data_IF_560938789150
#
_entry.id   IF_560938789150
#
_cell.length_a   1.000
_cell.length_b   1.000
_cell.length_c   1.000
_cell.angle_alpha   90.00
_cell.angle_beta   90.00
_cell.angle_gamma   90.00
#
_symmetry.space_group_name_H-M   'P 1'
#
loop_
_entity.id
_entity.type
_entity.pdbx_description
1 polymer ?
#
# COMPACT_ATOMS: atom_id res chain seq x y z
N UNK A 1 -24.44 -14.45 -34.10
CA UNK A 1 -24.67 -15.38 -35.08
C UNK A 1 -25.36 -17.00 -33.82
N UNK A 2 -26.16 -16.65 -33.18
CA UNK A 2 -26.98 -17.74 -32.63
C UNK A 2 -28.69 -18.17 -33.37
N UNK A 3 -28.60 -17.40 -34.62
CA UNK A 3 -30.30 -18.38 -34.95
C UNK A 3 -30.35 -19.80 -35.10
N UNK A 4 -29.40 -20.46 -34.91
CA UNK A 4 -29.34 -21.79 -35.28
C UNK A 4 -30.12 -22.77 -34.53
N UNK A 5 -29.99 -22.68 -33.28
CA UNK A 5 -31.00 -23.98 -32.34
C UNK A 5 -31.94 -23.55 -32.59
N UNK A 6 -32.55 -22.64 -32.68
CA UNK A 6 -34.19 -22.35 -32.91
C UNK A 6 -34.97 -22.88 -34.22
N UNK A 7 -33.92 -22.48 -34.80
CA UNK A 7 -34.05 -22.86 -36.75
C UNK A 7 -34.21 -24.72 -36.79
N UNK A 8 -33.47 -25.51 -36.28
CA UNK A 8 -33.17 -26.56 -36.31
C UNK A 8 -34.32 -27.08 -35.35
N UNK A 9 -34.93 -26.62 -34.28
CA UNK A 9 -35.88 -27.30 -33.37
C UNK A 9 -36.82 -26.95 -34.22
N UNK A 10 -37.02 -25.95 -34.92
CA UNK A 10 -38.51 -25.36 -35.89
C UNK A 10 -38.56 -26.29 -37.16
N UNK A 11 -37.37 -26.19 -37.58
CA UNK A 11 -37.33 -27.41 -38.93
C UNK A 11 -37.93 -28.59 -38.55
N UNK A 12 -37.19 -29.88 -37.02
CA UNK A 12 -37.23 -30.44 -37.38
C UNK A 12 -38.39 -30.73 -36.36
N UNK A 13 -38.47 -30.53 -35.25
CA UNK A 13 -39.30 -30.53 -34.43
C UNK A 13 -41.23 -30.01 -34.77
N UNK A 14 -41.08 -29.15 -35.19
CA UNK A 14 -41.97 -28.63 -35.84
C UNK A 14 -42.81 -29.26 -37.04
N UNK A 15 -42.00 -29.65 -38.00
CA UNK A 15 -42.52 -30.80 -38.81
C UNK A 15 -43.33 -31.67 -38.61
N UNK A 16 -42.20 -32.51 -37.48
CA UNK A 16 -42.78 -33.97 -37.14
C UNK A 16 -43.92 -33.96 -36.11
N UNK A 17 -44.09 -32.65 -35.65
CA UNK A 17 -45.33 -32.69 -34.42
C UNK A 17 -46.43 -32.28 -35.57
N UNK A 18 -46.54 -31.23 -36.45
CA UNK A 18 -47.49 -31.14 -37.72
C UNK A 18 -47.94 -32.41 -38.58
N UNK A 19 -46.42 -33.26 -38.58
CA UNK A 19 -47.35 -34.54 -39.36
C UNK A 19 -47.99 -35.52 -38.24
N UNK A 20 -48.05 -35.29 -37.30
CA UNK A 20 -48.27 -36.19 -35.95
C UNK A 20 -49.87 -35.23 -35.90
N UNK A 21 -50.14 -34.05 -35.84
CA UNK A 21 -51.17 -33.41 -35.85
C UNK A 21 -52.21 -33.50 -36.84
N UNK A 22 -51.81 -33.47 -38.50
CA UNK A 22 -52.61 -33.02 -39.32
C UNK A 22 -52.69 -34.41 -39.78
N UNK A 23 -51.58 -35.47 -40.06
CA UNK A 23 -51.73 -36.53 -40.43
C UNK A 23 -52.44 -37.34 -39.98
N UNK A 24 -51.73 -38.32 -38.87
CA UNK A 24 -51.72 -39.30 -37.84
C UNK A 24 -53.26 -38.90 -37.06
N UNK A 25 -53.31 -37.85 -37.01
CA UNK A 25 -54.66 -37.45 -36.49
C UNK A 25 -56.01 -37.13 -37.06
N UNK A 26 -55.70 -36.99 -38.53
CA UNK A 26 -56.74 -36.72 -39.11
C UNK A 26 -57.23 -38.23 -39.47
N UNK A 27 -56.24 -39.61 -39.57
CA UNK A 27 -56.59 -40.92 -39.86
C UNK A 27 -57.01 -41.09 -39.01
N UNK A 28 -56.65 -41.04 -37.26
CA UNK A 28 -57.44 -41.41 -36.52
C UNK A 28 -58.95 -40.74 -35.97
N UNK A 29 -58.80 -39.40 -36.79
CA UNK A 29 -60.57 -39.38 -36.66
C UNK A 29 -61.38 -39.64 -38.15
N UNK A 30 -60.78 -39.78 -39.28
CA UNK A 30 -61.34 -40.51 -40.05
C UNK A 30 -61.77 -42.53 -39.78
N UNK A 31 -60.81 -42.84 -39.01
CA UNK A 31 -61.60 -44.21 -38.13
C UNK A 31 -62.64 -44.44 -37.44
N UNK A 32 -62.67 -43.11 -36.49
CA UNK A 32 -63.46 -42.84 -35.56
C UNK A 32 -65.07 -42.71 -36.54
N UNK A 33 -65.25 -41.91 -37.85
CA UNK A 33 -65.95 -41.81 -38.46
C UNK A 33 -66.06 -43.01 -39.13
N UNK A 34 -65.94 -43.89 -39.71
CA UNK A 34 -66.00 -45.43 -40.14
C UNK A 34 -66.45 -46.04 -39.24
N UNK A 35 -65.91 -46.49 -37.70
CA UNK A 35 -66.51 -47.25 -36.86
C UNK A 35 -68.04 -46.91 -36.56
N UNK A 36 -68.20 -45.63 -36.61
CA UNK A 36 -69.31 -44.76 -36.61
C UNK A 36 -70.93 -45.54 -37.44
N UNK A 37 -70.46 -45.19 -38.61
CA UNK A 37 -70.99 -45.84 -39.93
C UNK A 37 -70.87 -47.30 -40.10
N UNK A 38 -70.10 -48.35 -39.78
CA UNK A 38 -69.73 -49.64 -39.38
C UNK A 38 -71.58 -49.96 -38.36
N UNK A 39 -71.25 -49.15 -37.24
CA UNK A 39 -72.19 -49.29 -36.36
C UNK A 39 -73.41 -49.15 -36.62
N UNK A 40 -73.73 -48.30 -37.38
CA UNK A 40 -75.17 -47.77 -38.01
C UNK A 40 -75.38 -48.89 -38.90
N UNK A 41 -74.68 -49.59 -39.46
CA UNK A 41 -75.05 -49.91 -40.69
C UNK A 41 -75.24 -51.62 -40.47
N UNK A 42 -74.61 -52.11 -39.04
CA UNK A 42 -74.56 -53.35 -38.86
C UNK A 42 -76.06 -53.48 -38.12
N UNK A 43 -76.80 -52.18 -37.16
CA UNK A 43 -77.86 -51.96 -36.19
C UNK A 43 -78.70 -52.25 -37.53
N UNK A 44 -78.74 -51.34 -38.57
CA UNK A 44 -79.64 -51.54 -39.48
C UNK A 44 -79.97 -52.64 -40.05
N UNK A 45 -79.28 -53.05 -40.17
CA UNK A 45 -78.72 -54.92 -40.91
C UNK A 45 -79.49 -55.95 -39.94
N UNK A 46 -78.85 -55.54 -38.57
CA UNK A 46 -79.91 -56.64 -37.38
C UNK A 46 -81.37 -56.34 -37.30
N UNK A 47 -81.71 -55.18 -37.44
CA UNK A 47 -83.29 -54.61 -37.67
C UNK A 47 -83.85 -55.07 -38.65
N UNK A 48 -83.16 -55.40 -40.00
CA UNK A 48 -84.12 -55.43 -41.27
C UNK A 48 -83.90 -56.54 -41.36
N UNK A 49 -83.03 -58.11 -40.39
CA UNK A 49 -83.11 -58.69 -40.84
C UNK A 49 -84.25 -60.09 -39.77
N UNK A 50 -84.34 -58.65 -38.91
CA UNK A 50 -85.18 -59.71 -37.22
C UNK A 50 -86.77 -58.89 -37.95
N UNK A 51 -86.99 -58.22 -39.44
CA UNK A 51 -88.62 -57.48 -39.92
C UNK A 51 -89.41 -59.31 -39.89
N UNK A 52 -90.50 -59.52 -39.08
CA UNK A 52 -91.51 -60.18 -39.51
C UNK A 52 -92.02 -60.28 -40.87
N UNK A 53 -92.15 -61.31 -41.34
CA UNK A 53 -92.33 -61.40 -42.55
C UNK A 53 -93.99 -60.92 -42.92
N UNK A 54 -94.92 -60.69 -42.07
CA UNK A 54 -96.06 -60.25 -41.45
C UNK A 54 -96.35 -59.00 -42.18
N UNK A 55 -95.75 -58.26 -42.07
CA UNK A 55 -95.27 -56.64 -42.00
C UNK A 55 -96.12 -56.14 -43.28
N UNK A 56 -96.51 -54.84 -43.06
CA UNK A 56 -97.14 -54.23 -44.25
C UNK A 56 -96.26 -54.07 -45.47
N UNK A 57 -95.87 -54.04 -46.75
CA UNK A 57 -95.55 -54.14 -47.69
C UNK A 57 -94.80 -52.94 -48.09
N UNK A 58 -95.36 -51.52 -47.64
CA UNK A 58 -94.98 -49.91 -47.06
C UNK A 58 -93.76 -49.82 -46.25
N UNK A 59 -93.87 -51.02 -45.22
CA UNK A 59 -92.92 -50.70 -43.79
C UNK A 59 -91.73 -51.62 -44.54
N UNK A 60 -91.65 -52.40 -45.16
CA UNK A 60 -90.81 -53.43 -45.62
C UNK A 60 -89.98 -52.56 -46.66
N UNK A 61 -90.60 -51.75 -47.21
CA UNK A 61 -89.85 -50.73 -48.63
C UNK A 61 -88.77 -49.36 -47.53
N UNK A 62 -89.58 -49.03 -46.96
CA UNK A 62 -89.13 -48.24 -46.29
C UNK A 62 -87.77 -48.55 -45.32
N UNK A 63 -87.94 -50.05 -44.65
CA UNK A 63 -86.91 -50.69 -44.17
C UNK A 63 -85.23 -51.03 -45.20
N UNK A 64 -85.93 -51.41 -46.50
CA UNK A 64 -84.76 -51.14 -47.59
C UNK A 64 -84.38 -50.18 -48.10
N UNK A 65 -85.00 -49.24 -48.18
CA UNK A 65 -84.67 -47.69 -48.48
C UNK A 65 -83.27 -47.40 -47.00
N UNK A 66 -83.96 -47.64 -45.83
CA UNK A 66 -82.84 -47.16 -45.09
C UNK A 66 -81.42 -48.13 -44.91
N UNK A 67 -81.32 -49.58 -45.38
CA UNK A 67 -80.50 -50.05 -45.52
C UNK A 67 -79.29 -49.80 -46.38
N UNK A 68 -79.97 -49.75 -47.33
CA UNK A 68 -79.09 -49.20 -48.69
C UNK A 68 -78.51 -47.97 -48.61
N UNK A 69 -79.22 -46.96 -47.42
CA UNK A 69 -78.72 -45.66 -47.44
C UNK A 69 -77.59 -46.06 -46.20
N UNK A 70 -77.98 -46.77 -45.23
CA UNK A 70 -76.91 -46.94 -44.63
C UNK A 70 -75.14 -47.92 -44.97
N UNK A 71 -75.91 -48.59 -46.02
CA UNK A 71 -74.51 -49.84 -46.53
C UNK A 71 -74.07 -48.46 -47.52
N UNK A 72 -74.44 -47.48 -48.22
CA UNK A 72 -74.03 -46.54 -49.29
C UNK A 72 -72.96 -45.81 -48.57
N UNK A 73 -73.45 -45.30 -47.48
CA UNK A 73 -72.52 -44.74 -46.06
C UNK A 73 -71.62 -45.45 -45.11
N UNK A 74 -71.40 -46.05 -45.24
CA UNK A 74 -70.71 -47.52 -44.58
C UNK A 74 -69.59 -47.43 -45.69
N UNK A 75 -69.95 -47.78 -46.80
CA UNK A 75 -68.76 -48.06 -48.07
C UNK A 75 -68.08 -46.63 -48.21
N UNK A 76 -68.56 -45.43 -48.60
CA UNK A 76 -68.57 -44.49 -48.70
C UNK A 76 -66.72 -44.02 -47.33
N UNK A 77 -67.75 -44.50 -46.13
CA UNK A 77 -66.73 -44.36 -44.69
C UNK A 77 -65.72 -45.15 -44.76
N UNK A 78 -65.91 -46.18 -45.39
CA UNK A 78 -64.75 -47.54 -44.87
C UNK A 78 -63.32 -46.58 -46.57
N UNK A 79 -64.01 -47.01 -47.59
CA UNK A 79 -62.84 -46.03 -48.93
C UNK A 79 -62.44 -44.91 -48.40
N UNK A 80 -63.13 -44.18 -47.93
CA UNK A 80 -62.45 -42.72 -47.37
C UNK A 80 -61.64 -42.87 -46.62
N UNK A 81 -61.29 -43.55 -45.53
CA UNK A 81 -60.99 -44.34 -44.67
C UNK A 81 -59.50 -44.71 -44.54
N UNK A 82 -59.80 -45.97 -45.71
CA UNK A 82 -58.47 -47.00 -46.52
C UNK A 82 -57.79 -45.60 -47.22
N UNK A 83 -57.97 -44.73 -47.89
CA UNK A 83 -57.62 -43.94 -48.58
C UNK A 83 -56.80 -43.16 -47.78
N UNK A 84 -57.14 -42.17 -46.41
CA UNK A 84 -56.86 -41.38 -45.46
C UNK A 84 -55.40 -42.33 -45.18
N UNK A 85 -55.55 -44.09 -44.19
CA UNK A 85 -54.32 -44.47 -43.99
C UNK A 85 -53.38 -44.74 -45.29
N UNK A 86 -53.75 -44.69 -46.71
CA UNK A 86 -52.86 -44.76 -47.85
C UNK A 86 -52.26 -43.63 -48.09
N UNK A 87 -52.16 -42.23 -47.67
CA UNK A 87 -52.16 -41.37 -47.78
C UNK A 87 -51.06 -41.02 -46.63
N UNK A 88 -51.34 -41.64 -45.18
CA UNK A 88 -50.37 -41.47 -44.42
C UNK A 88 -49.02 -42.26 -44.76
N UNK A 89 -49.88 -43.56 -45.03
CA UNK A 89 -48.54 -44.41 -45.74
C UNK A 89 -47.38 -43.96 -46.61
N UNK A 90 -47.96 -43.32 -47.66
CA UNK A 90 -46.88 -42.60 -48.32
C UNK A 90 -46.24 -41.13 -47.60
N UNK A 91 -47.14 -40.21 -47.03
CA UNK A 91 -46.07 -39.61 -46.73
C UNK A 91 -45.26 -39.99 -45.99
N UNK A 92 -45.36 -40.32 -44.85
CA UNK A 92 -44.58 -40.82 -43.81
C UNK A 92 -42.83 -41.08 -44.59
N UNK A 93 -43.03 -41.97 -45.71
CA UNK A 93 -41.74 -42.32 -46.39
C UNK A 93 -40.88 -40.63 -46.78
N UNK A 94 -41.37 -39.55 -47.46
CA UNK A 94 -40.85 -38.89 -47.90
C UNK A 94 -40.64 -37.41 -47.00
N UNK A 95 -41.70 -37.01 -46.30
CA UNK A 95 -41.61 -36.45 -45.41
C UNK A 95 -40.64 -35.91 -43.96
N UNK A 96 -40.59 -37.31 -43.44
CA UNK A 96 -39.60 -37.63 -42.73
C UNK A 96 -37.93 -37.35 -43.75
N UNK A 97 -38.39 -38.01 -44.50
CA UNK A 97 -36.03 -38.18 -45.50
C UNK A 97 -35.93 -36.45 -45.41
N UNK A 98 -37.34 -35.65 -46.02
CA UNK A 98 -37.04 -34.08 -46.59
C UNK A 98 -36.77 -33.34 -45.17
N UNK A 99 -37.22 -33.78 -44.04
CA UNK A 99 -36.94 -33.13 -43.17
C UNK A 99 -35.49 -33.06 -42.29
N UNK A 100 -35.08 -34.66 -42.42
CA UNK A 100 -33.92 -34.86 -42.30
C UNK A 100 -32.76 -34.28 -43.07
N UNK A 101 -32.92 -34.11 -44.21
CA UNK A 101 -32.32 -33.60 -45.71
C UNK A 101 -32.50 -32.75 -45.39
N UNK A 102 -33.50 -31.51 -45.02
CA UNK A 102 -33.29 -29.94 -44.70
C UNK A 102 -32.88 -29.25 -43.73
N UNK A 103 -32.91 -30.44 -42.45
CA UNK A 103 -31.56 -30.37 -41.49
C UNK A 103 -29.96 -30.46 -41.36
N UNK A 104 -29.99 -31.59 -42.59
CA UNK A 104 -28.67 -31.71 -42.66
C UNK A 104 -28.21 -30.61 -43.34
N UNK A 105 -28.76 -30.16 -44.29
CA UNK A 105 -28.32 -28.83 -44.92
C UNK A 105 -27.73 -27.93 -44.46
N UNK A 106 -28.80 -27.20 -43.07
CA UNK A 106 -28.51 -26.47 -42.66
C UNK A 106 -27.44 -26.50 -41.65
N UNK A 107 -27.24 -27.72 -41.07
CA UNK A 107 -25.67 -28.16 -40.29
C UNK A 107 -25.16 -28.02 -40.98
N UNK A 108 -24.59 -28.76 -42.20
CA UNK A 108 -23.21 -28.36 -42.79
C UNK A 108 -22.82 -27.00 -43.13
N UNK A 109 -24.02 -25.98 -43.88
CA UNK A 109 -24.05 -24.77 -43.54
C UNK A 109 -23.40 -24.06 -42.87
N UNK A 110 -24.21 -24.44 -41.46
CA UNK A 110 -23.67 -23.80 -40.35
C UNK A 110 -22.07 -23.51 -40.15
N UNK A 111 -21.50 -25.32 -39.76
CA UNK A 111 -20.04 -25.28 -39.82
C UNK A 111 -19.53 -24.75 -40.94
N UNK A 112 -19.42 -24.90 -41.98
CA UNK A 112 -19.01 -24.09 -43.01
C UNK A 112 -19.15 -22.57 -43.32
N UNK A 113 -19.90 -22.21 -42.36
CA UNK A 113 -19.86 -20.75 -41.98
C UNK A 113 -19.25 -19.89 -40.87
N UNK A 114 -18.79 -21.00 -40.02
CA UNK A 114 -18.06 -20.99 -38.68
C UNK A 114 -16.51 -21.15 -38.79
N UNK A 115 -16.06 -22.32 -39.77
CA UNK A 115 -15.07 -21.90 -40.21
C UNK A 115 -14.57 -21.18 -41.21
N UNK A 116 -14.98 -20.67 -41.74
CA UNK A 116 -14.92 -19.48 -42.91
C UNK A 116 -14.38 -18.12 -42.36
N UNK A 117 -15.82 -18.02 -41.05
CA UNK A 117 -15.36 -16.61 -40.03
C UNK A 117 -13.95 -17.05 -38.99
N UNK A 118 -13.72 -18.04 -39.20
CA UNK A 118 -12.37 -18.56 -37.97
C UNK A 118 -11.64 -18.50 -39.01
N UNK A 119 -11.41 -18.43 -39.87
CA UNK A 119 -10.17 -18.36 -40.95
C UNK A 119 -9.75 -16.80 -41.22
N UNK A 120 -11.45 -15.92 -41.69
CA UNK A 120 -11.07 -14.87 -41.55
C UNK A 120 -10.61 -13.85 -40.44
N UNK A 121 -10.68 -14.06 -38.85
CA UNK A 121 -10.12 -14.29 -37.83
C UNK A 121 -9.12 -14.50 -37.82
N UNK A 122 -8.24 -15.24 -38.01
CA UNK A 122 -6.82 -16.31 -37.99
C UNK A 122 -5.81 -14.95 -37.89
N UNK A 123 -5.59 -14.10 -39.37
CA UNK A 123 -5.03 -13.09 -39.17
C UNK A 123 -4.67 -12.31 -38.43
N UNK A 124 -5.45 -12.18 -37.63
CA UNK A 124 -6.13 -11.03 -36.32
C UNK A 124 -5.10 -11.94 -35.31
N UNK A 125 -5.84 -12.79 -34.59
CA UNK A 125 -5.12 -13.32 -33.76
C UNK A 125 -3.80 -13.62 -34.01
N UNK A 126 -3.30 -13.86 -34.71
CA UNK A 126 -1.90 -14.21 -34.73
C UNK A 126 -1.54 -12.75 -34.74
N UNK A 127 -1.50 -11.33 -35.46
CA UNK A 127 -0.89 -10.05 -34.83
C UNK A 127 -1.64 -9.88 -33.44
N UNK A 128 -2.78 -10.47 -32.96
CA UNK A 128 -2.35 -10.17 -31.51
C UNK A 128 -1.21 -10.96 -30.76
N UNK A 129 -1.54 -11.74 -31.20
CA UNK A 129 -0.34 -13.15 -30.44
C UNK A 129 1.25 -12.31 -30.39
N UNK A 130 1.54 -12.33 -31.52
CA UNK A 130 3.10 -11.51 -32.34
C UNK A 130 2.95 -10.15 -30.85
N UNK A 131 1.68 -9.29 -30.73
CA UNK A 131 2.00 -7.90 -30.19
C UNK A 131 1.99 -8.27 -28.99
N UNK A 132 1.72 -9.69 -28.00
CA UNK A 132 1.52 -9.69 -27.07
C UNK A 132 2.91 -10.54 -26.54
N UNK A 133 3.54 -10.98 -27.63
CA UNK A 133 5.15 -11.48 -27.05
C UNK A 133 5.87 -10.41 -27.36
N UNK A 134 5.78 -9.17 -28.09
CA UNK A 134 6.86 -8.39 -28.25
C UNK A 134 6.42 -7.16 -26.81
N UNK A 135 5.63 -7.43 -26.35
CA UNK A 135 5.40 -6.50 -24.86
C UNK A 135 6.03 -7.67 -23.75
N UNK A 136 5.72 -8.65 -23.90
CA UNK A 136 6.58 -9.18 -22.90
C UNK A 136 7.97 -9.62 -23.04
N UNK A 137 8.70 -9.50 -24.51
CA UNK A 137 10.10 -9.05 -24.46
C UNK A 137 10.77 -7.41 -23.99
N UNK A 138 9.84 -6.81 -24.23
CA UNK A 138 9.96 -5.55 -24.26
C UNK A 138 10.11 -5.07 -22.10
N UNK A 139 9.14 -5.99 -21.81
CA UNK A 139 9.03 -5.92 -20.09
C UNK A 139 9.90 -6.47 -19.85
N UNK A 140 10.61 -7.65 -20.48
CA UNK A 140 12.11 -8.60 -19.92
C UNK A 140 13.09 -7.50 -19.62
N UNK A 141 13.27 -6.53 -20.76
CA UNK A 141 14.43 -6.07 -21.39
C UNK A 141 14.17 -5.25 -20.23
N UNK A 142 13.29 -4.13 -20.11
CA UNK A 142 12.84 -2.85 -19.16
C UNK A 142 13.38 -3.40 -17.55
N UNK A 143 12.77 -4.32 -17.42
CA UNK A 143 13.00 -5.08 -16.00
C UNK A 143 14.67 -4.80 -15.68
N UNK A 144 14.99 -5.57 -16.62
CA UNK A 144 16.69 -6.04 -16.34
C UNK A 144 17.36 -5.08 -17.02
N UNK A 145 16.96 -3.96 -17.14
CA UNK A 145 18.21 -2.70 -17.44
C UNK A 145 17.78 -1.87 -15.99
N UNK A 146 16.50 -1.82 -15.09
CA UNK A 146 15.95 -1.59 -14.13
C UNK A 146 16.71 -1.85 -12.75
N UNK A 147 16.79 -3.04 -13.02
CA UNK A 147 18.05 -3.92 -12.25
C UNK A 147 19.00 -3.75 -12.19
N UNK A 148 19.39 -3.74 -13.11
CA UNK A 148 21.19 -3.20 -13.11
C UNK A 148 20.98 -1.53 -12.71
N UNK A 149 20.60 -0.19 -13.27
CA UNK A 149 20.58 0.60 -12.69
C UNK A 149 20.37 0.46 -11.40
N UNK A 150 19.15 -0.25 -10.69
CA UNK A 150 19.23 -0.16 -9.38
C UNK A 150 20.38 -0.82 -8.56
N UNK A 151 21.12 -1.74 -9.07
CA UNK A 151 22.10 -2.14 -8.67
C UNK A 151 23.34 -1.36 -8.00
N UNK A 152 23.46 -0.59 -9.65
CA UNK A 152 24.15 0.15 -9.97
C UNK A 152 24.22 1.37 -8.89
N UNK A 153 23.45 2.18 -8.89
CA UNK A 153 22.81 3.28 -8.23
C UNK A 153 23.70 2.75 -6.50
N UNK A 154 23.07 1.51 -6.21
CA UNK A 154 23.05 1.39 -4.43
C UNK A 154 24.50 1.08 -4.44
N UNK A 155 25.79 0.51 -5.36
CA UNK A 155 26.71 0.45 -5.02
C UNK A 155 27.53 1.62 -5.52
N UNK A 156 26.87 2.84 -6.38
CA UNK A 156 27.56 4.06 -6.13
C UNK A 156 27.23 4.85 -4.96
N UNK A 157 26.31 4.51 -4.36
CA UNK A 157 25.86 5.05 -2.71
C UNK A 157 26.77 4.22 -1.76
N UNK A 158 26.72 2.77 -1.77
CA UNK A 158 28.02 2.22 -0.74
C UNK A 158 29.68 2.89 -0.79
N UNK A 159 30.37 2.84 -1.96
CA UNK A 159 31.33 3.24 -2.42
C UNK A 159 32.00 4.70 -2.63
N UNK A 160 31.31 5.46 -2.72
CA UNK A 160 31.03 6.64 -2.44
C UNK A 160 30.07 7.77 -1.80
N UNK A 161 30.81 8.65 -1.16
CA UNK A 161 29.51 9.63 -0.55
C UNK A 161 29.64 10.79 -1.32
N UNK A 162 28.06 10.13 -1.67
CA UNK A 162 27.67 11.62 -2.80
C UNK A 162 27.14 12.26 -1.97
N UNK A 163 27.54 13.67 -2.33
CA UNK A 163 26.76 15.08 -1.98
C UNK A 163 25.71 15.08 -2.68
N UNK A 164 24.13 14.89 -2.13
CA UNK A 164 22.92 14.69 -2.61
C UNK A 164 22.45 16.52 -2.82
N UNK A 165 23.71 17.81 -2.45
CA UNK A 165 22.94 18.85 -2.44
C UNK A 165 23.56 19.34 -3.54
N UNK A 166 25.17 18.43 -4.40
CA UNK A 166 25.47 19.28 -5.52
C UNK A 166 24.95 18.01 -6.79
N UNK A 167 24.05 17.22 -6.32
CA UNK A 167 23.26 16.69 -7.62
C UNK A 167 22.43 17.20 -8.92
N UNK A 168 22.36 18.24 -8.66
CA UNK A 168 21.75 19.51 -9.46
C UNK A 168 22.30 20.56 -9.79
N UNK A 169 22.82 20.99 -11.25
CA UNK A 169 23.97 21.81 -11.21
C UNK A 169 23.26 23.36 -11.34
N UNK A 170 21.88 23.42 -11.22
CA UNK A 170 21.35 24.59 -11.55
C UNK A 170 21.05 25.64 -10.17
N UNK A 171 21.80 24.80 -9.24
CA UNK A 171 21.66 25.37 -7.78
C UNK A 171 23.26 25.61 -7.10
N UNK A 172 23.66 26.06 -6.54
CA UNK A 172 24.81 26.23 -5.81
C UNK A 172 25.00 24.78 -5.13
N UNK A 173 23.87 25.02 -3.87
CA UNK A 173 23.63 23.81 -3.04
C UNK A 173 21.72 24.02 -2.70
N UNK A 174 21.32 22.94 -2.37
CA UNK A 174 20.07 22.30 -2.07
C UNK A 174 20.06 21.14 -1.30
N UNK A 175 19.20 21.03 -0.31
CA UNK A 175 18.81 20.23 0.34
C UNK A 175 17.91 20.54 1.85
N UNK A 176 17.56 19.58 2.58
CA UNK A 176 16.54 19.80 3.95
C UNK A 176 17.28 20.00 4.77
N UNK A 177 16.97 21.44 5.17
CA UNK A 177 17.28 22.18 6.23
C UNK A 177 15.96 22.37 7.40
N UNK A 178 16.35 22.51 9.04
CA UNK A 178 15.59 22.73 9.43
C UNK A 178 15.27 24.25 9.87
N UNK A 179 14.28 24.99 10.00
CA UNK A 179 14.07 26.42 9.97
C UNK A 179 13.41 26.77 11.62
N UNK A 180 14.03 27.38 12.65
CA UNK A 180 13.72 27.78 13.81
C UNK A 180 12.50 29.03 13.83
N UNK A 181 11.44 28.63 13.77
CA UNK A 181 10.25 29.29 13.70
C UNK A 181 9.38 29.55 15.05
N UNK A 182 9.56 30.84 15.24
CA UNK A 182 8.87 31.62 16.35
C UNK A 182 6.85 31.77 16.45
N UNK A 183 6.41 30.86 17.15
CA UNK A 183 5.39 30.79 17.05
C UNK A 183 4.35 31.40 18.84
N UNK A 184 3.44 31.60 18.58
CA UNK A 184 2.72 32.00 19.69
C UNK A 184 3.23 31.62 21.12
N UNK A 185 3.37 30.33 21.33
CA UNK A 185 3.34 29.18 22.17
C UNK A 185 4.84 29.08 22.43
N UNK A 186 6.29 30.35 21.84
CA UNK A 186 7.14 29.28 22.19
C UNK A 186 7.99 28.91 20.64
N UNK A 187 9.01 28.29 20.19
CA UNK A 187 10.20 28.12 19.37
C UNK A 187 9.23 26.54 18.38
N UNK A 188 9.25 26.60 17.24
CA UNK A 188 9.47 25.49 16.50
C UNK A 188 10.31 25.14 15.44
N UNK A 189 10.53 23.72 15.26
CA UNK A 189 11.66 23.40 14.11
C UNK A 189 10.59 22.81 13.37
N UNK A 190 10.94 23.90 11.91
CA UNK A 190 10.23 23.08 10.46
C UNK A 190 10.90 22.78 9.69
N UNK A 191 10.59 21.70 8.87
CA UNK A 191 11.74 20.94 7.94
C UNK A 191 11.31 22.02 6.63
N UNK A 192 12.41 22.36 5.79
CA UNK A 192 12.09 22.90 4.81
C UNK A 192 12.86 22.32 3.64
N UNK A 193 12.76 22.23 2.59
CA UNK A 193 14.31 21.78 0.88
C UNK A 193 14.30 23.53 1.20
N UNK A 194 15.54 23.65 1.14
CA UNK A 194 15.93 24.70 0.68
C UNK A 194 17.03 24.81 -0.44
N UNK A 195 17.14 25.68 -1.27
CA UNK A 195 17.90 26.05 -2.89
C UNK A 195 18.48 27.04 -2.65
N UNK A 196 19.79 27.33 -3.10
CA UNK A 196 20.63 28.58 -2.91
C UNK A 196 21.34 28.76 -4.40
N UNK A 197 21.25 29.77 -5.05
CA UNK A 197 22.13 30.11 -6.46
C UNK A 197 22.97 31.04 -6.05
N UNK A 198 24.46 31.15 -5.91
CA UNK A 198 25.45 31.62 -5.90
C UNK A 198 25.23 33.24 -6.64
N UNK A 199 25.02 32.86 -7.85
CA UNK A 199 25.11 33.88 -8.53
C UNK A 199 24.29 35.08 -8.78
N UNK A 200 22.77 34.41 -8.07
CA UNK A 200 21.77 35.25 -7.80
C UNK A 200 21.45 35.85 -6.31
N UNK A 201 22.48 35.10 -5.61
CA UNK A 201 22.42 35.36 -3.95
C UNK A 201 20.91 35.01 -3.63
N UNK A 202 20.31 34.06 -4.53
CA UNK A 202 18.92 33.81 -3.86
C UNK A 202 18.56 32.79 -3.37
N UNK A 203 18.34 32.91 -1.93
CA UNK A 203 17.82 31.63 -0.84
C UNK A 203 16.29 31.05 -1.05
N UNK A 204 16.07 30.40 -1.27
CA UNK A 204 14.93 29.65 -1.30
C UNK A 204 14.42 28.72 -0.19
N UNK A 205 13.42 28.69 0.59
CA UNK A 205 12.93 28.16 1.56
C UNK A 205 11.53 27.48 0.84
N UNK A 206 10.83 26.18 1.04
CA UNK A 206 10.57 25.70 0.92
C UNK A 206 9.29 24.87 1.83
N UNK A 207 8.43 25.20 2.79
CA UNK A 207 8.06 24.40 3.75
C UNK A 207 7.82 23.20 2.98
N UNK A 208 8.56 21.69 3.81
CA UNK A 208 8.49 20.22 3.23
C UNK A 208 7.75 19.33 4.28
N UNK A 209 6.25 19.19 4.30
CA UNK A 209 5.82 18.19 4.75
C UNK A 209 5.26 16.95 4.45
N UNK A 210 5.66 15.55 4.54
CA UNK A 210 6.21 14.80 4.35
C UNK A 210 4.34 14.08 4.58
N UNK A 211 3.57 13.80 4.85
CA UNK A 211 2.37 13.65 5.11
C UNK A 211 1.29 14.28 3.99
N UNK A 212 1.55 15.46 4.08
CA UNK A 212 0.37 16.20 2.95
C UNK A 212 1.11 16.34 1.26
N UNK A 213 2.27 16.52 1.04
CA UNK A 213 2.35 16.35 -0.33
C UNK A 213 2.37 17.80 -1.24
N UNK A 214 1.02 18.44 -0.12
CA UNK A 214 1.39 20.12 -0.67
C UNK A 214 2.42 20.94 -0.72
N UNK A 215 2.75 21.30 -1.92
CA UNK A 215 3.77 22.70 -1.73
C UNK A 215 2.91 23.75 -1.33
N UNK A 216 3.15 24.16 -0.12
CA UNK A 216 2.79 25.30 0.58
C UNK A 216 3.70 26.61 0.37
N UNK A 217 3.21 28.05 0.74
CA UNK A 217 3.81 28.91 0.25
C UNK A 217 5.93 28.94 0.22
N UNK A 218 6.03 29.72 -0.89
CA UNK A 218 7.74 29.28 -1.00
C UNK A 218 7.92 30.92 -0.67
N UNK A 219 9.35 30.70 0.20
CA UNK A 219 9.64 32.53 0.80
C UNK A 219 11.07 31.99 0.32
N UNK A 220 11.03 33.32 -0.71
CA UNK A 220 12.39 33.65 -0.82
C UNK A 220 13.29 34.71 -0.49
N UNK A 221 14.61 34.86 -0.60
CA UNK A 221 15.35 36.10 0.07
C UNK A 221 16.49 36.39 -0.71
N UNK A 222 17.09 37.63 -1.11
CA UNK A 222 18.20 38.02 -0.81
C UNK A 222 19.37 37.43 -0.09
N UNK A 223 19.97 36.90 0.04
CA UNK A 223 21.61 36.26 1.53
C UNK A 223 21.97 37.64 1.73
N UNK A 224 21.57 38.18 2.58
CA UNK A 224 23.28 39.34 3.28
C UNK A 224 24.02 38.76 3.21
N UNK A 225 24.31 37.55 4.53
CA UNK A 225 24.99 37.02 5.43
C UNK A 225 24.50 35.85 5.67
N UNK A 226 25.50 34.97 6.16
CA UNK A 226 25.76 33.56 6.95
C UNK A 226 26.85 33.42 7.92
N UNK A 227 26.17 33.15 9.27
CA UNK A 227 27.32 32.85 9.87
C UNK A 227 27.11 31.25 10.78
N UNK A 228 27.88 30.99 11.47
CA UNK A 228 27.91 29.70 12.03
C UNK A 228 27.49 29.84 13.82
N UNK A 229 26.36 29.40 14.45
CA UNK A 229 25.70 29.75 15.70
C UNK A 229 26.54 29.05 16.33
N UNK A 230 26.76 29.23 17.66
CA UNK A 230 27.74 29.14 18.52
C UNK A 230 26.68 27.81 19.24
N UNK A 231 27.48 26.32 20.20
CA UNK A 231 26.22 25.38 20.35
C UNK A 231 26.33 26.04 21.89
N UNK A 232 26.90 26.93 22.45
CA UNK A 232 26.50 26.94 23.86
C UNK A 232 25.45 28.15 23.53
N UNK A 233 24.72 28.96 22.33
CA UNK A 233 24.09 29.87 21.97
C UNK A 233 22.48 29.17 22.14
N UNK A 234 22.53 27.57 21.55
CA UNK A 234 21.44 26.76 21.09
C UNK A 234 21.81 25.39 21.48
N UNK A 235 20.59 25.19 22.25
CA UNK A 235 20.54 23.60 22.58
C UNK A 235 20.34 22.49 20.96
N UNK A 236 21.24 23.02 20.14
CA UNK A 236 20.87 21.88 18.66
C UNK A 236 22.42 21.84 17.85
N UNK A 237 22.58 20.79 17.30
CA UNK A 237 23.94 20.41 16.91
C UNK A 237 23.59 21.14 15.33
N UNK A 238 24.95 21.61 14.27
CA UNK A 238 24.86 21.96 12.96
C UNK A 238 23.77 23.36 12.86
N UNK A 239 23.85 24.11 13.81
CA UNK A 239 23.28 25.33 13.37
C UNK A 239 23.74 26.46 12.80
N UNK A 240 23.74 27.02 11.77
CA UNK A 240 23.84 28.40 11.99
C UNK A 240 22.92 29.66 11.41
N UNK A 241 23.50 30.66 11.00
CA UNK A 241 22.39 31.84 10.90
C UNK A 241 22.19 32.48 9.13
N UNK A 242 21.15 33.23 9.16
CA UNK A 242 21.01 33.29 7.54
C UNK A 242 20.37 35.11 8.08
N UNK A 243 20.89 35.76 7.51
CA UNK A 243 20.39 36.86 7.00
C UNK A 243 19.89 37.27 5.90
N UNK A 244 18.69 38.34 5.26
CA UNK A 244 18.42 38.86 4.00
C UNK A 244 18.69 40.33 3.89
N UNK A 245 18.87 40.63 2.69
CA UNK A 245 19.12 41.91 2.23
C UNK A 245 18.26 42.88 2.43
N UNK A 246 17.01 42.58 2.24
CA UNK A 246 15.59 43.11 2.65
C UNK A 246 14.80 43.41 3.46
N UNK A 247 15.41 42.43 4.64
CA UNK A 247 14.37 42.15 6.03
C UNK A 247 15.08 42.39 7.25
N UNK A 248 15.91 43.39 7.11
CA UNK A 248 16.75 44.25 7.87
C UNK A 248 16.72 43.80 9.70
N UNK A 249 17.27 43.11 10.19
CA UNK A 249 17.40 42.93 11.89
C UNK A 249 17.16 41.72 11.95
N UNK A 250 16.09 40.58 11.19
CA UNK A 250 15.86 39.10 11.03
C UNK A 250 16.95 38.27 10.46
N UNK A 251 16.82 37.33 11.48
CA UNK A 251 18.05 36.00 11.60
C UNK A 251 16.98 35.04 11.43
N UNK A 252 17.38 34.18 10.42
CA UNK A 252 16.93 32.94 9.87
C UNK A 252 17.96 32.00 11.03
N UNK A 253 17.61 31.06 11.27
CA UNK A 253 18.27 29.87 12.16
C UNK A 253 17.94 28.54 11.69
N UNK A 254 18.89 28.39 11.10
CA UNK A 254 18.91 26.69 10.31
C UNK A 254 19.67 25.92 10.87
N UNK A 255 19.27 24.62 10.56
CA UNK A 255 19.92 23.58 10.85
C UNK A 255 20.30 22.60 10.19
N UNK A 256 21.15 22.03 10.06
CA UNK A 256 21.75 21.45 8.61
C UNK A 256 21.49 19.72 9.63
N UNK A 257 21.90 18.81 8.59
CA UNK A 257 21.79 17.17 8.92
C UNK A 257 23.07 16.74 9.89
N UNK A 258 23.93 17.46 9.34
CA UNK A 258 25.06 16.61 9.65
C UNK A 258 26.33 17.65 9.75
N UNK A 259 27.61 17.76 10.15
CA UNK A 259 28.45 18.76 10.76
C UNK A 259 29.09 18.68 9.19
N UNK A 260 29.22 18.02 8.23
CA UNK A 260 29.87 18.13 6.86
C UNK A 260 28.78 18.75 5.65
N UNK A 261 27.30 18.36 6.12
CA UNK A 261 26.32 18.92 5.46
C UNK A 261 26.26 20.60 5.67
N UNK A 262 26.12 21.16 7.10
CA UNK A 262 26.80 22.68 7.71
C UNK A 262 27.95 22.99 7.15
N UNK A 263 29.05 22.65 6.60
CA UNK A 263 30.28 22.84 6.86
C UNK A 263 29.87 23.59 4.78
N UNK A 264 29.30 22.76 3.94
CA UNK A 264 29.13 22.82 3.00
C UNK A 264 27.89 23.97 2.52
N UNK A 265 27.03 23.98 3.50
CA UNK A 265 26.11 24.77 3.49
C UNK A 265 26.92 26.64 3.71
N UNK A 266 27.51 26.53 4.59
CA UNK A 266 28.16 27.67 4.77
C UNK A 266 29.53 27.72 3.69
N UNK A 267 30.20 26.89 3.20
CA UNK A 267 30.70 27.30 1.85
C UNK A 267 29.87 27.87 0.63
N UNK A 268 28.79 27.27 1.02
CA UNK A 268 28.20 27.58 -0.95
C UNK A 268 27.94 29.30 -0.80
N UNK A 269 27.51 29.51 0.43
CA UNK A 269 26.89 30.86 0.93
C UNK A 269 27.96 31.54 1.43
N UNK A 270 29.24 31.58 1.51
CA UNK A 270 30.36 32.40 2.15
C UNK A 270 30.55 32.70 3.63
N UNK A 271 29.65 31.52 3.88
CA UNK A 271 29.38 31.92 5.52
C UNK A 271 30.73 32.21 6.24
N UNK A 272 30.84 32.98 7.29
CA UNK A 272 31.73 33.25 8.54
C UNK A 272 31.36 32.62 10.06
N UNK A 273 33.04 32.14 10.20
CA UNK A 273 33.24 32.05 11.77
C UNK A 273 32.34 32.83 12.61
N UNK A 274 31.47 32.82 13.68
CA UNK A 274 31.47 33.92 14.38
C UNK A 274 32.57 34.87 15.10
N UNK A 275 32.75 36.22 14.85
CA UNK A 275 33.77 36.81 15.37
C UNK A 275 34.17 37.24 17.24
N UNK A 276 34.52 36.24 17.13
CA UNK A 276 35.48 36.25 18.95
C UNK A 276 36.08 37.75 18.98
N UNK A 277 34.80 38.40 19.20
CA UNK A 277 35.48 39.60 20.67
C UNK A 277 36.37 38.49 21.47
N UNK A 278 37.31 38.43 20.79
CA UNK A 278 38.89 37.76 21.74
C UNK A 278 39.08 38.20 23.68
N UNK A 279 38.24 37.52 24.08
CA UNK A 279 37.99 37.82 25.50
C UNK A 279 39.82 37.65 25.90
N UNK A 280 40.97 38.94 25.54
CA UNK A 280 42.10 38.58 26.00
C UNK A 280 42.36 39.35 27.62
N UNK A 281 41.03 39.90 27.70
CA UNK A 281 41.62 40.61 29.51
C UNK A 281 40.38 39.96 30.56
N UNK A 282 40.35 38.63 30.42
CA UNK A 282 40.17 37.72 31.68
C UNK A 282 42.00 37.53 32.12
N UNK A 283 42.29 37.73 32.57
CA UNK A 283 43.15 37.07 33.41
C UNK A 283 42.73 35.50 33.98
N UNK A 284 43.30 34.57 33.75
CA UNK A 284 43.41 33.21 34.24
C UNK A 284 43.46 33.49 35.69
N UNK A 285 42.42 33.63 36.59
CA UNK A 285 42.09 33.41 37.74
C UNK A 285 41.94 31.74 38.30
N UNK A 286 43.52 31.38 37.78
CA UNK A 286 43.99 30.04 38.18
C UNK A 286 44.33 30.25 39.69
N UNK A 287 42.79 29.89 40.30
CA UNK A 287 42.77 28.26 41.94
C UNK A 287 42.54 26.74 41.30
N UNK A 288 43.78 26.70 40.27
CA UNK A 288 43.52 25.45 40.14
C UNK A 288 42.84 24.36 40.65
N UNK A 289 41.74 23.67 40.47
CA UNK A 289 41.51 22.71 40.79
C UNK A 289 42.33 21.45 40.43
N UNK A 290 42.64 20.65 42.04
CA UNK A 290 43.76 19.60 41.47
C UNK A 290 43.58 19.30 42.67
N UNK A 291 43.80 18.14 42.61
CA UNK A 291 43.07 16.60 43.22
C UNK A 291 44.82 16.51 44.43
N UNK A 292 44.93 17.91 45.25
CA UNK A 292 45.37 17.74 46.14
C UNK A 292 45.07 17.32 47.60
N UNK A 293 46.17 17.48 48.66
CA UNK A 293 45.49 17.10 49.79
C UNK A 293 44.32 17.74 50.36
N UNK A 294 43.90 19.19 50.00
CA UNK A 294 42.95 19.66 50.47
C UNK A 294 41.42 19.59 49.15
N UNK A 295 41.62 19.28 48.06
CA UNK A 295 40.91 18.55 47.13
C UNK A 295 40.45 17.15 47.77
N UNK A 296 41.37 16.18 48.26
CA UNK A 296 41.30 15.27 48.74
C UNK A 296 40.45 15.13 49.96
N UNK A 297 40.75 16.32 50.90
CA UNK A 297 39.87 16.34 52.01
C UNK A 297 38.56 16.95 52.08
N UNK A 298 38.30 17.95 51.14
CA UNK A 298 37.22 18.18 50.49
C UNK A 298 35.94 17.33 49.96
N UNK A 299 36.77 16.50 49.20
CA UNK A 299 36.19 15.38 48.63
C UNK A 299 35.75 14.35 49.94
N UNK A 300 36.60 13.61 50.82
CA UNK A 300 36.36 12.55 51.70
C UNK A 300 35.33 13.04 53.07
N UNK A 301 35.05 14.61 52.98
CA UNK A 301 34.46 15.10 54.20
C UNK A 301 32.75 15.31 53.86
N UNK A 302 32.92 16.33 52.31
CA UNK A 302 31.31 15.69 51.57
C UNK A 302 30.80 14.70 51.69
N UNK A 303 31.67 12.89 51.10
CA UNK A 303 31.32 11.84 51.09
C UNK A 303 30.59 11.31 52.28
N UNK A 304 31.76 11.35 53.35
CA UNK A 304 31.63 10.86 54.89
C UNK A 304 29.99 11.48 55.24
N UNK A 305 29.79 12.58 55.15
CA UNK A 305 28.38 13.66 55.69
C UNK A 305 27.44 12.55 54.15
N UNK A 306 27.54 12.40 53.33
CA UNK A 306 26.32 11.93 51.94
C UNK A 306 26.24 10.33 52.46
N UNK A 307 26.95 9.50 53.29
CA UNK A 307 27.13 7.99 53.68
C UNK A 307 26.37 8.46 55.39
N UNK A 308 26.65 9.39 56.19
CA UNK A 308 25.46 9.36 57.49
C UNK A 308 24.56 9.69 57.09
N UNK A 309 23.96 10.80 56.48
CA UNK A 309 22.46 10.90 56.01
C UNK A 309 22.09 10.96 54.47
N UNK A 310 22.96 11.01 53.45
CA UNK A 310 22.44 10.90 51.97
C UNK A 310 21.78 9.43 51.47
N UNK A 311 22.32 8.51 52.01
CA UNK A 311 21.72 7.11 51.45
C UNK A 311 20.28 6.86 51.22
N UNK A 312 19.63 7.11 52.24
CA UNK A 312 17.76 7.22 52.27
C UNK A 312 17.25 7.95 51.06
N UNK A 313 18.28 9.49 50.41
CA UNK A 313 17.64 10.23 49.49
C UNK A 313 16.99 9.55 48.14
N UNK A 314 16.13 9.18 47.87
CA UNK A 314 15.74 8.71 46.38
C UNK A 314 16.36 10.04 45.11
N UNK A 315 17.26 9.54 44.21
CA UNK A 315 17.90 10.00 43.50
C UNK A 315 19.11 11.04 43.78
N UNK A 316 20.02 10.79 44.89
CA UNK A 316 20.90 11.46 45.73
C UNK A 316 22.16 11.62 44.39
N UNK A 317 22.53 11.12 43.57
CA UNK A 317 23.61 11.75 42.19
C UNK A 317 22.44 12.42 41.19
N UNK A 318 21.30 11.82 41.25
CA UNK A 318 20.50 12.46 39.78
C UNK A 318 20.20 13.84 39.83
N UNK A 319 19.41 14.39 41.00
CA UNK A 319 18.68 15.47 41.53
C UNK A 319 19.55 16.87 41.74
N UNK A 320 19.39 17.72 41.23
CA UNK A 320 20.61 18.61 40.62
C UNK A 320 20.57 19.96 42.02
N UNK A 321 21.71 20.15 42.51
CA UNK A 321 21.89 21.39 43.89
C UNK A 321 22.00 22.52 43.70
N UNK A 322 21.77 23.56 43.96
CA UNK A 322 21.44 25.15 43.77
C UNK A 322 22.70 25.57 42.77
N UNK A 323 22.73 26.30 41.98
CA UNK A 323 24.08 26.14 41.33
C UNK A 323 25.30 27.48 42.29
N UNK A 324 24.11 28.58 43.08
CA UNK A 324 24.93 29.34 43.73
C UNK A 324 25.49 28.91 45.03
N UNK A 325 25.14 28.10 45.33
CA UNK A 325 25.82 26.99 46.80
C UNK A 325 26.43 26.19 46.44
N UNK A 326 26.18 25.37 45.04
CA UNK A 326 27.69 24.23 44.66
C UNK A 326 28.92 25.15 44.26
N UNK A 327 28.67 26.39 44.00
CA UNK A 327 30.09 27.30 43.48
C UNK A 327 30.90 27.29 44.17
N UNK A 328 30.01 28.11 45.71
CA UNK A 328 30.07 28.81 46.76
C UNK A 328 31.05 27.40 47.48
N UNK A 329 30.54 26.08 47.55
CA UNK A 329 31.09 24.94 48.31
C UNK A 329 32.28 24.18 47.79
N UNK A 330 32.04 24.37 46.56
CA UNK A 330 33.56 23.97 45.67
C UNK A 330 34.78 25.00 45.94
N UNK A 331 34.48 26.37 45.77
CA UNK A 331 35.37 27.51 46.04
C UNK A 331 35.78 27.17 47.38
N UNK A 332 35.25 27.11 48.56
CA UNK A 332 35.45 26.69 50.12
C UNK A 332 36.50 25.66 49.94
N UNK A 333 36.33 24.78 49.82
CA UNK A 333 36.67 23.14 49.24
C UNK A 333 38.21 23.31 48.82
N UNK A 334 38.67 24.32 48.07
CA UNK A 334 39.81 24.84 47.44
C UNK A 334 40.92 25.50 48.25
N UNK A 335 40.25 25.65 50.23
CA UNK A 335 41.37 26.04 51.00
C UNK A 335 40.70 25.31 52.16
N UNK A 336 41.92 24.40 52.38
CA UNK A 336 41.64 23.56 53.78
C UNK A 336 41.09 24.51 55.04
N UNK A 337 41.51 25.43 55.16
CA UNK A 337 41.32 26.33 56.57
C UNK A 337 40.50 26.21 56.32
N UNK A 338 39.52 27.17 55.07
CA UNK A 338 38.46 27.97 54.68
C UNK A 338 37.50 26.60 55.27
N UNK A 339 37.17 25.70 55.07
CA UNK A 339 36.71 24.35 54.64
C UNK A 339 36.78 23.62 55.92
N UNK A 340 37.52 23.79 56.53
CA UNK A 340 37.68 22.92 58.12
C UNK A 340 36.40 23.69 58.99
N UNK A 341 36.22 25.02 58.80
CA UNK A 341 34.92 25.74 59.58
C UNK A 341 33.94 25.88 59.24
N UNK A 342 33.82 25.16 57.68
CA UNK A 342 32.33 24.74 56.90
C UNK A 342 31.67 23.53 57.92
N UNK A 343 30.54 23.87 58.35
CA UNK A 343 29.54 22.93 59.40
C UNK A 343 28.26 22.38 58.09
N UNK A 344 29.06 21.09 57.58
CA UNK A 344 28.36 20.21 56.70
C UNK A 344 27.45 19.46 57.19
N UNK A 345 27.27 19.42 58.70
CA UNK A 345 26.27 18.93 59.38
C UNK A 345 24.26 19.09 59.59
N UNK A 346 24.49 20.62 59.54
CA UNK A 346 23.50 21.79 59.28
C UNK A 346 22.57 21.05 58.10
N UNK A 347 21.33 20.45 57.64
CA UNK A 347 21.02 20.31 56.64
C UNK A 347 20.08 21.34 55.87
N UNK A 348 20.17 22.29 56.11
CA UNK A 348 19.51 23.65 55.81
C UNK A 348 20.36 24.47 55.11
N UNK A 349 21.61 24.42 55.31
CA UNK A 349 22.50 25.26 54.46
C UNK A 349 22.94 24.50 53.77
N UNK A 350 23.44 23.52 53.79
CA UNK A 350 24.42 22.33 52.73
C UNK A 350 23.13 21.15 52.63
N UNK A 351 22.22 21.36 51.22
CA UNK A 351 21.22 19.70 51.24
C UNK A 351 22.12 18.90 50.69
N UNK A 352 21.73 17.82 50.45
CA UNK A 352 21.87 16.14 50.35
C UNK A 352 22.63 16.49 48.45
N UNK A 353 21.94 17.10 48.02
CA UNK A 353 22.20 17.55 46.09
C UNK A 353 22.76 18.63 46.27
N UNK A 354 22.76 19.37 47.07
CA UNK A 354 24.20 20.19 47.27
C UNK A 354 25.51 19.52 47.21
N UNK A 355 25.53 19.17 48.20
CA UNK A 355 26.97 18.11 48.14
C UNK A 355 27.20 17.32 47.21
N UNK A 356 26.27 16.61 46.91
CA UNK A 356 26.75 15.30 45.23
C UNK A 356 26.88 16.43 44.42
N UNK A 357 26.44 17.54 43.95
CA UNK A 357 26.74 18.59 42.84
C UNK A 357 27.72 19.05 42.99
N UNK A 358 28.21 19.49 44.20
CA UNK A 358 29.95 19.98 44.41
C UNK A 358 30.99 19.02 44.55
N UNK A 359 30.64 17.79 44.88
CA UNK A 359 31.86 16.73 45.09
C UNK A 359 31.74 16.68 42.70
N UNK A 360 30.56 16.15 42.54
CA UNK A 360 30.52 16.30 40.78
C UNK A 360 31.16 17.15 40.55
N UNK A 361 30.88 18.71 40.55
CA UNK A 361 31.54 19.63 40.13
C UNK A 361 33.26 19.80 40.25
N UNK A 362 33.72 19.16 41.02
CA UNK A 362 34.73 19.52 41.62
C UNK A 362 35.50 18.53 41.04
N UNK A 363 34.99 17.10 40.62
CA UNK A 363 35.80 16.07 39.75
C UNK A 363 35.83 16.22 38.03
N UNK A 364 34.86 17.08 37.72
CA UNK A 364 34.81 17.25 36.45
C UNK A 364 35.96 18.16 36.22
N UNK A 365 36.06 19.16 37.02
CA UNK A 365 37.01 19.92 36.99
C UNK A 365 38.50 20.31 37.48
N UNK A 366 38.65 18.70 37.35
CA UNK A 366 39.80 18.22 37.83
C UNK A 366 40.63 18.18 35.95
N UNK A 367 41.74 18.53 35.79
CA UNK A 367 42.92 18.76 34.43
C UNK A 367 42.33 17.33 33.84
N UNK A 368 42.50 16.38 34.87
CA UNK A 368 42.75 14.99 34.34
C UNK A 368 41.18 14.23 35.36
N UNK A 369 40.51 13.49 34.49
CA UNK A 369 39.56 12.83 35.29
C UNK A 369 40.37 11.32 36.21
N UNK A 370 39.23 10.99 37.35
CA UNK A 370 39.91 10.43 38.43
C UNK A 370 40.63 8.91 37.72
N UNK A 371 39.92 8.33 36.39
CA UNK A 371 40.58 7.71 36.06
C UNK A 371 40.68 7.96 34.79
N UNK A 372 42.20 7.92 34.94
CA UNK A 372 43.55 8.86 33.98
C UNK A 372 43.23 8.40 32.52
N UNK A 373 43.25 8.94 31.77
CA UNK A 373 43.29 8.83 30.35
C UNK A 373 44.05 7.36 30.10
N UNK A 374 45.59 7.56 30.56
CA UNK A 374 46.34 6.19 30.78
C UNK A 374 45.71 5.05 31.12
N UNK A 375 45.17 4.93 32.19
CA UNK A 375 44.59 3.79 32.35
C UNK A 375 43.17 3.28 31.94
N UNK A 376 42.54 4.13 31.13
CA UNK A 376 41.31 4.39 30.83
C UNK A 376 41.20 2.79 29.89
N UNK A 377 42.08 2.69 29.17
CA UNK A 377 42.10 1.23 28.18
C UNK A 377 42.56 -0.08 28.83
N UNK A 378 43.55 -0.20 29.86
CA UNK A 378 43.41 -0.95 30.53
C UNK A 378 42.27 -1.45 31.54
N UNK A 379 41.53 -0.59 32.12
CA UNK A 379 40.64 -0.98 32.75
C UNK A 379 39.49 -1.14 31.64
N UNK A 380 39.11 -0.66 30.82
CA UNK A 380 38.10 -0.99 29.77
C UNK A 380 38.47 -2.79 29.57
N UNK A 381 39.64 -3.02 29.15
CA UNK A 381 40.15 -4.57 28.62
C UNK A 381 39.82 -5.40 29.40
N UNK A 382 40.06 -5.53 30.80
CA UNK A 382 39.96 -6.17 31.80
C UNK A 382 38.52 -5.88 32.47
N UNK A 383 37.88 -5.52 32.63
CA UNK A 383 36.27 -4.72 32.91
C UNK A 383 35.67 -6.02 31.89
N UNK A 384 36.07 -5.88 30.24
CA UNK A 384 35.55 -6.73 29.27
C UNK A 384 35.62 -8.25 29.75
N UNK A 385 36.87 -8.36 29.78
CA UNK A 385 37.47 -9.80 30.34
C UNK A 385 36.47 -10.66 31.63
N UNK A 386 35.93 -9.85 32.71
CA UNK A 386 35.21 -10.23 33.76
C UNK A 386 33.63 -10.60 33.39
N UNK A 387 33.17 -9.84 32.01
CA UNK A 387 32.14 -10.39 31.50
C UNK A 387 31.54 -11.57 30.99
N UNK A 388 33.11 -12.25 30.96
CA UNK A 388 33.24 -13.62 30.71
C UNK A 388 33.07 -15.04 31.65
N UNK A 389 33.02 -14.02 32.96
CA UNK A 389 32.52 -15.71 34.23
C UNK A 389 31.41 -15.46 34.67
N UNK A 390 30.03 -14.53 34.25
CA UNK A 390 28.58 -14.40 34.55
C UNK A 390 27.68 -15.49 33.51
N UNK A 391 28.26 -15.86 32.10
CA UNK A 391 27.91 -16.96 31.21
C UNK A 391 28.31 -18.16 31.30
N UNK A 392 28.22 -18.56 32.85
CA UNK A 392 29.36 -20.08 32.77
C UNK A 392 28.20 -20.89 33.99
N UNK A 393 27.38 -20.55 34.70
CA UNK A 393 26.62 -21.13 35.57
C UNK A 393 25.41 -20.62 35.30
N UNK A 394 24.52 -21.01 33.89
CA UNK A 394 23.54 -21.23 33.20
C UNK A 394 23.38 -22.23 31.84
N UNK A 395 24.18 -23.53 32.51
CA UNK A 395 24.10 -24.42 32.07
C UNK A 395 22.83 -25.55 32.30
#
# INVERSE_FOLDING_TARGET
>A
MLPNLDHGYLQIIGALDNFRRQHIGGARDGRKKFEKQTQKFCTALDRYLNLSAKKPEEQTLREDALLEQEQRQFDQASLDYVCLLQEVQQRKKFEFVETLLSFMYGWLTFYHQGHELAKDSERSMTDLQARLQKTRDEFVATRTEVESLKNRTLEVRQTKSLDVGSMDKMYTRQGYLHLLEKKAFGTTWTKHYCMYDKKSRNFTLIPYNQITGKLTSTDQMKLKSCVRRMSDTIDRRFCFDVTAEERDGQVYTLQALSEDDRRLWMDAMDGKEPTYARFEHLERRTDHTSLDSSGLFFVSRCLAQLEDRGLQDQGLYRVVGVSSKVNRLVQLGLSRTKFEQVDLASPQEWENKTLTSAVKTYLRNLPEPLMTFRLHSEFMNAASESRGWDLQFMG
#
